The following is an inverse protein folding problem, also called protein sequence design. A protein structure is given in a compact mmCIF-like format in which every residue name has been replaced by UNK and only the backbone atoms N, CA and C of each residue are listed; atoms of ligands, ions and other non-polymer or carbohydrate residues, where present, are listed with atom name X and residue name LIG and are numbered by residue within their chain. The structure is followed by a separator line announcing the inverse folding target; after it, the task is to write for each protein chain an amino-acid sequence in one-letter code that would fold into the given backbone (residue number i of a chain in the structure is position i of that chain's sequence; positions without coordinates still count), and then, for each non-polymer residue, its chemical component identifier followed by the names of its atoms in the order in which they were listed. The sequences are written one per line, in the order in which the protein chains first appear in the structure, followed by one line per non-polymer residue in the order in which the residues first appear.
data_IF_107090753555
#
_entry.id   IF_107090753555
#
_cell.length_a   1.000
_cell.length_b   1.000
_cell.length_c   1.000
_cell.angle_alpha   90.00
_cell.angle_beta   90.00
_cell.angle_gamma   90.00
#
_symmetry.space_group_name_H-M   'P 1'
#
loop_
_entity.id
_entity.type
_entity.pdbx_description
1 polymer ?
#
# COMPACT_ATOMS: atom_id res chain seq x y z
N UNK A 1 -3.70 -8.44 -37.03
CA UNK A 1 -4.23 -9.27 -36.55
C UNK A 1 -2.96 -10.41 -35.11
N UNK A 2 -1.92 -10.34 -35.53
CA UNK A 2 -1.01 -11.01 -34.89
C UNK A 2 -1.00 -10.32 -33.82
N UNK A 3 -0.81 -9.19 -33.26
CA UNK A 3 -0.53 -8.04 -32.68
C UNK A 3 -1.40 -8.15 -31.51
N UNK A 4 -2.88 -8.03 -32.15
CA UNK A 4 -3.69 -7.98 -31.10
C UNK A 4 -4.32 -9.59 -30.63
N UNK A 5 -4.01 -10.51 -31.52
CA UNK A 5 -3.63 -11.73 -30.82
C UNK A 5 -2.88 -11.97 -29.58
N UNK A 6 -1.74 -11.77 -29.61
CA UNK A 6 -0.61 -11.08 -28.59
C UNK A 6 -1.31 -10.74 -27.47
N UNK A 7 -2.03 -8.91 -27.99
CA UNK A 7 -2.13 -8.62 -26.60
C UNK A 7 -3.41 -9.32 -25.78
N UNK A 8 -4.18 -9.95 -26.59
CA UNK A 8 -5.66 -10.30 -26.11
C UNK A 8 -4.55 -11.88 -25.10
N UNK A 9 -4.24 -12.29 -25.43
CA UNK A 9 -3.37 -13.69 -24.97
C UNK A 9 -2.01 -13.24 -23.49
N UNK A 10 -1.73 -11.93 -23.61
CA UNK A 10 -0.49 -11.65 -23.05
C UNK A 10 -0.96 -11.31 -21.44
N UNK A 11 -1.91 -11.95 -21.09
CA UNK A 11 -2.60 -11.78 -19.36
C UNK A 11 -3.74 -12.59 -19.44
N UNK A 12 -3.51 -13.76 -19.71
CA UNK A 12 -4.72 -15.20 -19.61
C UNK A 12 -5.84 -14.79 -18.55
N UNK A 13 -5.07 -14.42 -17.58
CA UNK A 13 -5.39 -14.31 -16.09
C UNK A 13 -5.88 -13.01 -15.46
N UNK A 14 -6.81 -13.30 -14.35
CA UNK A 14 -7.16 -11.83 -13.69
C UNK A 14 -6.70 -11.60 -12.97
N UNK A 15 -5.88 -10.00 -12.16
CA UNK A 15 -5.16 -9.72 -10.95
C UNK A 15 -4.03 -8.72 -11.89
N UNK A 16 -3.36 -8.04 -10.73
CA UNK A 16 -2.49 -7.39 -11.14
C UNK A 16 -1.03 -7.47 -11.39
N UNK A 17 -0.26 -7.82 -10.83
CA UNK A 17 1.03 -8.39 -10.51
C UNK A 17 1.20 -9.36 -9.76
N UNK A 18 2.40 -10.16 -9.51
CA UNK A 18 2.82 -11.18 -8.60
C UNK A 18 3.56 -10.67 -7.54
N UNK A 19 3.79 -9.53 -7.43
CA UNK A 19 4.99 -9.06 -7.04
C UNK A 19 5.21 -7.61 -6.67
N UNK A 20 6.22 -6.92 -6.71
CA UNK A 20 6.44 -5.53 -5.97
C UNK A 20 6.50 -4.61 -7.55
N UNK A 21 5.49 -4.94 -8.43
CA UNK A 21 5.33 -4.09 -9.60
C UNK A 21 4.47 -2.85 -8.95
N UNK A 22 4.61 -1.66 -9.63
CA UNK A 22 3.64 -0.48 -9.57
C UNK A 22 2.51 -0.74 -9.19
N UNK A 23 1.56 -1.14 -9.54
CA UNK A 23 0.27 -1.40 -9.17
C UNK A 23 0.20 -1.85 -7.74
N UNK A 24 0.86 -3.29 -7.95
CA UNK A 24 0.83 -4.03 -6.31
C UNK A 24 1.81 -3.25 -5.14
N UNK A 25 2.84 -2.64 -5.58
CA UNK A 25 3.63 -1.79 -4.13
C UNK A 25 2.69 -0.71 -3.70
N UNK A 26 1.74 0.16 -5.05
CA UNK A 26 0.76 1.54 -4.37
C UNK A 26 -0.65 0.52 -3.39
N UNK A 27 -1.10 -0.63 -4.12
CA UNK A 27 -2.19 -1.36 -3.18
C UNK A 27 -1.19 -1.21 -1.74
N UNK A 28 -0.19 -1.86 -1.65
CA UNK A 28 0.40 -2.21 -0.33
C UNK A 28 0.72 -0.90 0.40
N UNK A 29 1.33 0.41 0.10
CA UNK A 29 1.23 1.97 0.32
C UNK A 29 0.19 2.37 0.63
N UNK A 30 -1.05 1.98 0.32
CA UNK A 30 -2.22 2.74 0.49
C UNK A 30 -2.97 1.94 1.63
N UNK A 31 -2.56 0.91 1.58
CA UNK A 31 -2.92 -0.10 2.99
C UNK A 31 -1.85 0.67 4.55
N UNK A 32 -0.52 1.18 3.98
CA UNK A 32 0.14 1.62 5.26
C UNK A 32 0.53 3.22 5.36
N UNK A 33 -0.26 3.95 4.39
CA UNK A 33 -1.15 5.40 4.33
C UNK A 33 -2.54 5.34 5.47
N UNK A 34 -3.09 3.56 5.61
CA UNK A 34 -4.64 3.96 5.99
C UNK A 34 -5.99 4.36 5.27
N UNK A 35 -5.64 4.22 3.94
CA UNK A 35 -6.41 4.30 2.77
C UNK A 35 -6.76 3.35 2.10
N UNK A 36 -6.82 2.33 2.81
CA UNK A 36 -7.08 1.14 2.64
C UNK A 36 -7.44 0.05 3.50
N UNK A 37 -8.21 -0.91 3.44
CA UNK A 37 -8.42 -1.89 4.55
C UNK A 37 -7.11 -3.24 4.57
N UNK A 38 -7.30 -3.05 5.85
CA UNK A 38 -6.05 -4.62 5.97
C UNK A 38 -5.82 -6.07 5.05
N UNK A 39 -5.00 -5.97 4.52
CA UNK A 39 -5.01 -7.02 3.88
C UNK A 39 -5.10 -6.75 2.29
N UNK A 40 -5.16 -5.77 1.75
CA UNK A 40 -5.52 -5.04 0.28
C UNK A 40 -4.54 -5.41 -0.07
N UNK A 41 -3.14 -4.65 0.30
CA UNK A 41 -1.95 -4.57 -0.50
C UNK A 41 -1.48 -6.33 -0.76
N UNK A 42 -1.99 -7.34 -0.23
CA UNK A 42 -1.32 -8.76 -0.21
C UNK A 42 -2.44 -9.87 -0.44
N UNK A 43 -3.39 -9.37 -0.26
CA UNK A 43 -4.47 -10.65 -0.96
C UNK A 43 -4.62 -10.51 -2.37
N UNK A 44 -4.69 -11.64 -2.55
CA UNK A 44 -4.73 -11.78 -4.39
C UNK A 44 -5.92 -11.48 -5.24
N UNK A 45 -6.03 -11.27 -6.48
CA UNK A 45 -7.49 -10.78 -6.99
C UNK A 45 -7.87 -12.00 -7.10
N UNK A 46 -7.43 -13.11 -6.77
CA UNK A 46 -8.06 -14.80 -7.34
C UNK A 46 -8.36 -15.26 -6.01
N UNK A 47 -8.26 -15.10 -4.67
CA UNK A 47 -8.49 -15.08 -3.69
C UNK A 47 -10.14 -14.93 -3.31
N UNK A 48 -10.82 -15.81 -2.98
CA UNK A 48 -11.90 -15.81 -2.26
C UNK A 48 -12.40 -14.45 -1.60
N UNK A 49 -11.38 -14.50 -0.37
CA UNK A 49 -11.14 -12.97 0.86
C UNK A 49 -11.23 -12.07 0.11
N UNK A 50 -11.35 -11.63 -1.29
CA UNK A 50 -10.97 -10.68 -2.19
C UNK A 50 -12.48 -9.83 -2.01
N UNK A 51 -13.03 -10.72 -2.08
CA UNK A 51 -14.68 -10.28 -2.47
C UNK A 51 -15.19 -9.64 -0.75
N UNK A 52 -14.84 -10.19 0.02
CA UNK A 52 -15.48 -9.92 0.97
C UNK A 52 -15.00 -8.76 1.70
N UNK A 53 -13.11 -8.43 1.34
CA UNK A 53 -12.50 -7.21 1.82
C UNK A 53 -13.56 -5.93 0.92
N UNK A 54 -13.67 -6.40 -0.87
CA UNK A 54 -14.61 -5.40 -1.55
C UNK A 54 -15.68 -5.35 -0.84
N UNK A 55 -16.71 -6.00 -0.24
CA UNK A 55 -17.77 -5.92 0.65
C UNK A 55 -17.46 -4.93 1.97
N UNK A 56 -16.48 -4.88 2.57
CA UNK A 56 -16.29 -4.45 3.76
C UNK A 56 -16.19 -2.91 3.81
N UNK A 57 -14.77 -2.64 2.45
CA UNK A 57 -14.96 -2.01 2.30
C UNK A 57 -16.12 -0.48 1.54
N UNK A 58 -16.68 -1.30 0.81
CA UNK A 58 -18.45 -0.50 1.13
C UNK A 58 -18.96 -0.39 1.47
N UNK A 59 -19.01 -1.35 2.81
CA UNK A 59 -19.59 -1.13 3.85
C UNK A 59 -19.45 0.29 4.99
N UNK A 60 -17.70 0.39 4.85
CA UNK A 60 -16.94 1.27 5.54
C UNK A 60 -16.79 2.34 5.26
N UNK A 61 -17.18 3.24 3.98
CA UNK A 61 -17.54 4.18 2.74
C UNK A 61 -18.60 4.71 3.30
N UNK A 62 -19.45 3.80 3.76
CA UNK A 62 -20.92 4.17 4.11
C UNK A 62 -21.16 4.95 5.47
N UNK A 63 -20.19 4.37 6.00
CA UNK A 63 -20.12 4.89 7.75
C UNK A 63 -19.44 5.80 7.74
N UNK A 64 -18.43 5.82 6.98
CA UNK A 64 -17.37 7.17 7.35
C UNK A 64 -18.34 8.25 6.44
N UNK A 65 -18.43 8.10 5.80
CA UNK A 65 -19.54 9.42 4.92
C UNK A 65 -20.56 9.54 6.44
N UNK A 66 -21.10 9.00 7.16
CA UNK A 66 -22.10 8.98 7.69
C UNK A 66 -21.87 9.90 8.99
N UNK A 67 -20.29 9.54 9.45
CA UNK A 67 -19.62 9.69 10.49
C UNK A 67 -19.21 11.24 10.25
N UNK A 68 -18.88 11.74 8.87
CA UNK A 68 -18.52 12.66 8.48
C UNK A 68 -19.79 14.03 8.51
N UNK A 69 -20.65 13.55 7.84
CA UNK A 69 -21.90 13.96 6.94
C UNK A 69 -23.07 14.26 8.76
N UNK A 70 -22.98 13.31 9.55
CA UNK A 70 -23.91 13.21 10.49
C UNK A 70 -23.53 13.95 11.91
N UNK A 71 -22.27 13.21 11.84
CA UNK A 71 -21.49 13.58 12.92
C UNK A 71 -20.37 14.67 13.07
N UNK A 72 -20.69 15.77 11.81
CA UNK A 72 -19.43 16.50 11.89
C UNK A 72 -17.75 16.45 12.21
N UNK A 73 -17.59 15.11 12.15
CA UNK A 73 -15.88 14.72 12.37
C UNK A 73 -15.08 14.55 10.97
N UNK A 74 -14.25 15.67 10.70
CA UNK A 74 -13.37 15.82 9.38
C UNK A 74 -12.28 14.48 10.16
N UNK A 75 -11.87 13.64 11.03
CA UNK A 75 -10.81 12.85 11.11
C UNK A 75 -10.85 11.86 10.56
N UNK A 76 -12.14 11.56 9.77
CA UNK A 76 -12.43 10.73 8.86
C UNK A 76 -11.93 10.95 7.51
N UNK A 77 -11.89 12.00 7.09
CA UNK A 77 -11.59 12.75 5.66
C UNK A 77 -9.55 12.06 5.02
N UNK A 78 -10.17 11.82 3.73
CA UNK A 78 -8.23 11.32 3.52
C UNK A 78 -7.37 11.87 3.74
N UNK A 79 -7.31 13.29 4.01
CA UNK A 79 -6.49 14.29 3.92
C UNK A 79 -6.27 14.53 5.67
N UNK A 80 -7.41 13.88 6.43
CA UNK A 80 -6.38 13.52 7.84
C UNK A 80 -6.04 12.45 8.35
N UNK A 81 -6.43 11.74 7.85
CA UNK A 81 -5.97 9.93 7.86
C UNK A 81 -4.25 9.75 7.02
N UNK A 82 -4.26 10.83 5.83
CA UNK A 82 -2.57 10.12 5.26
C UNK A 82 -1.86 11.94 5.55
N UNK A 83 -2.04 11.99 6.61
CA UNK A 83 -0.72 12.98 6.97
C UNK A 83 0.57 12.50 6.80
N UNK A 84 1.16 13.80 7.53
CA UNK A 84 2.71 13.61 7.37
C UNK A 84 3.72 12.19 7.76
N UNK A 85 3.29 11.51 8.85
CA UNK A 85 3.52 10.10 9.58
C UNK A 85 3.65 9.42 8.28
N UNK A 86 2.01 9.41 8.00
CA UNK A 86 1.62 8.04 7.23
C UNK A 86 2.01 8.26 5.77
N UNK A 87 2.74 8.77 5.32
CA UNK A 87 3.75 9.30 4.11
C UNK A 87 4.82 8.86 4.57
N UNK A 88 5.97 8.61 5.60
CA UNK A 88 6.85 8.21 6.11
C UNK A 88 6.81 6.88 6.62
N UNK A 89 5.52 6.38 6.93
CA UNK A 89 5.45 4.44 7.10
C UNK A 89 5.39 4.36 5.86
N UNK A 90 4.42 4.97 5.02
CA UNK A 90 4.45 4.23 3.78
C UNK A 90 5.98 3.94 2.81
N UNK A 91 6.68 5.26 2.75
CA UNK A 91 7.91 5.17 2.09
C UNK A 91 8.79 3.72 2.97
N UNK A 92 8.93 3.98 4.49
CA UNK A 92 9.72 2.95 4.94
C UNK A 92 8.68 1.84 4.71
N UNK A 93 7.71 1.40 4.32
CA UNK A 93 6.85 0.16 3.90
C UNK A 93 7.61 0.12 2.74
N UNK A 94 7.78 0.68 1.44
CA UNK A 94 7.88 0.51 0.07
C UNK A 94 9.35 0.20 0.13
N UNK A 95 10.37 0.78 0.89
CA UNK A 95 12.00 0.73 1.14
C UNK A 95 11.88 -0.73 1.80
N UNK A 96 10.85 -1.31 2.61
CA UNK A 96 11.86 -2.55 3.27
C UNK A 96 10.95 -3.97 2.62
N UNK A 97 10.25 -3.30 1.54
CA UNK A 97 9.85 -4.37 0.56
C UNK A 97 10.52 -4.50 -0.67
N UNK A 98 11.15 -3.21 -1.14
CA UNK A 98 11.63 -3.34 -2.17
C UNK A 98 11.32 -2.96 -3.48
N UNK A 99 10.13 -1.71 -2.96
CA UNK A 99 9.16 -1.45 -3.74
C UNK A 99 9.40 -0.62 -5.37
N UNK A 100 8.23 -0.51 -5.99
CA UNK A 100 8.48 -0.37 -7.37
C UNK A 100 9.07 1.44 -7.30
N UNK A 101 10.39 1.96 -7.95
CA UNK A 101 10.95 3.44 -8.42
C UNK A 101 9.30 4.32 -9.07
N UNK A 102 8.15 3.76 -9.14
CA UNK A 102 7.45 4.35 -9.70
C UNK A 102 6.48 5.04 -8.37
N UNK A 103 6.24 4.14 -7.70
CA UNK A 103 5.61 4.49 -6.21
C UNK A 103 6.64 6.17 -5.56
N UNK A 104 7.66 6.49 -5.42
CA UNK A 104 8.24 7.47 -5.51
C UNK A 104 7.38 8.88 -6.38
N UNK A 105 7.19 8.69 -7.59
CA UNK A 105 6.86 9.59 -8.42
C UNK A 105 5.36 9.81 -7.80
N UNK A 106 4.40 8.79 -7.40
CA UNK A 106 3.13 8.91 -6.44
C UNK A 106 2.93 8.80 -5.66
N UNK A 107 3.94 8.58 -4.58
CA UNK A 107 3.64 9.37 -3.11
C UNK A 107 3.91 10.56 -3.23
N UNK A 108 5.02 11.25 -3.68
CA UNK A 108 5.20 13.05 -4.22
C UNK A 108 4.14 13.58 -4.31
N UNK A 109 3.21 12.86 -5.69
CA UNK A 109 1.86 13.13 -6.36
C UNK A 109 0.79 13.73 -4.88
N UNK A 110 0.63 12.23 -4.41
CA UNK A 110 -0.57 12.23 -3.63
C UNK A 110 0.18 13.08 -2.60
N UNK A 111 1.14 13.64 -2.00
CA UNK A 111 1.94 14.14 -0.53
C UNK A 111 0.95 15.89 -1.41
N UNK A 112 1.58 16.38 -2.81
CA UNK A 112 1.40 17.54 -3.18
C UNK A 112 -0.26 17.45 -3.12
N UNK A 113 -0.84 17.03 -3.79
CA UNK A 113 -2.47 16.64 -3.75
C UNK A 113 -3.15 17.02 -2.36
N UNK A 114 -2.44 16.07 -1.35
CA UNK A 114 -2.92 15.97 0.42
C UNK A 114 -2.70 17.61 0.58
N UNK A 115 -1.85 18.30 0.29
CA UNK A 115 -0.67 19.49 1.12
C UNK A 115 0.18 19.10 2.77
N UNK A 116 0.59 17.96 1.78
CA UNK A 116 1.40 17.41 2.80
C UNK A 116 2.98 18.07 2.45
N UNK A 117 3.74 18.36 3.56
CA UNK A 117 4.87 18.62 3.24
C UNK A 117 6.02 17.29 3.56
N UNK A 118 6.12 16.77 2.25
CA UNK A 118 6.56 15.40 2.12
C UNK A 118 7.38 15.20 0.81
N UNK A 119 8.60 15.71 0.83
CA UNK A 119 9.46 15.64 -0.46
C UNK A 119 10.76 14.98 -0.79
N UNK A 120 11.17 14.76 -1.55
CA UNK A 120 12.69 14.07 -1.84
C UNK A 120 13.92 13.54 -0.98
N UNK A 121 13.51 14.81 -0.01
CA UNK A 121 14.51 15.00 0.67
C UNK A 121 14.31 14.02 2.00
N UNK A 122 13.24 13.80 2.90
CA UNK A 122 12.62 12.77 3.62
C UNK A 122 12.78 11.52 2.74
N UNK A 123 12.51 10.94 1.20
CA UNK A 123 12.34 9.90 1.20
C UNK A 123 14.02 9.63 1.08
N UNK A 124 15.15 10.25 0.67
CA UNK A 124 16.14 10.37 0.73
C UNK A 124 16.97 9.67 2.56
N UNK A 125 16.51 10.75 3.45
CA UNK A 125 16.74 10.47 4.60
C UNK A 125 15.95 8.86 4.77
N UNK A 126 14.82 8.79 4.97
CA UNK A 126 14.10 7.74 4.94
C UNK A 126 15.01 6.30 4.82
N UNK A 127 15.19 6.47 3.01
CA UNK A 127 16.28 5.47 2.44
C UNK A 127 17.44 5.01 3.28
N UNK A 128 17.71 6.10 3.74
CA UNK A 128 19.56 5.71 4.44
C UNK A 128 19.17 4.88 6.08
N UNK A 129 17.91 4.79 6.30
CA UNK A 129 17.96 4.28 8.03
C UNK A 129 17.02 2.76 7.47
N UNK A 130 16.17 2.95 7.01
CA UNK A 130 14.84 1.89 6.61
C UNK A 130 16.42 0.64 6.03
N UNK A 131 16.10 -0.77 6.56
CA UNK A 131 16.28 -1.51 6.02
C UNK A 131 15.36 -2.77 5.15
N UNK A 132 16.04 -3.27 4.07
CA UNK A 132 15.28 -4.06 3.67
C UNK A 132 15.41 -5.21 4.11
N UNK A 133 13.36 -5.64 4.42
CA UNK A 133 13.16 -6.83 5.00
C UNK A 133 12.69 -8.22 4.17
N UNK A 134 12.43 -7.60 3.17
CA UNK A 134 11.56 -8.49 1.84
C UNK A 134 12.29 -8.61 0.93
N UNK A 135 12.72 -9.70 0.10
CA UNK A 135 12.68 -9.77 -1.54
C UNK A 135 11.51 -10.05 -2.08
N UNK A 136 10.59 -10.15 -2.79
CA UNK A 136 9.89 -10.84 -3.70
C UNK A 136 10.25 -10.08 -5.08
N UNK A 137 9.18 -10.60 -6.35
CA UNK A 137 9.74 -10.48 -7.22
C UNK A 137 8.86 -9.16 -7.80
N UNK A 138 9.66 -8.58 -8.76
CA UNK A 138 10.52 -8.57 -9.67
C UNK A 138 12.49 -9.11 -8.83
N UNK A 139 12.84 -8.57 -7.45
CA UNK A 139 14.06 -8.41 -7.24
C UNK A 139 14.46 -9.86 -6.56
N UNK A 140 13.22 -10.78 -6.58
CA UNK A 140 13.78 -12.40 -6.14
C UNK A 140 12.79 -12.72 -7.49
N UNK A 141 13.50 -14.19 -7.52
CA UNK A 141 13.13 -15.16 -8.78
C UNK A 141 12.06 -16.55 -7.72
N UNK A 142 12.30 -16.81 -6.22
CA UNK A 142 11.80 -17.10 -5.37
C UNK A 142 10.51 -16.97 -4.00
N UNK A 143 10.14 -15.86 -4.33
CA UNK A 143 9.13 -15.42 -3.92
C UNK A 143 8.48 -14.41 -4.63
N UNK A 144 7.15 -14.94 -4.44
CA UNK A 144 5.85 -13.76 -4.43
C UNK A 144 4.85 -12.93 -3.60
N UNK A 145 3.81 -12.10 -3.91
CA UNK A 145 3.31 -11.91 -3.09
C UNK A 145 2.37 -12.73 -2.22
N UNK A 146 1.96 -13.47 -2.96
CA UNK A 146 1.12 -15.03 -1.90
C UNK A 146 2.18 -15.05 -0.86
N UNK A 147 3.24 -15.41 -0.92
CA UNK A 147 4.20 -15.70 0.14
C UNK A 147 4.16 -14.78 1.05
N UNK A 148 4.17 -13.23 0.79
CA UNK A 148 4.18 -12.37 1.67
C UNK A 148 3.03 -12.35 2.64
N UNK A 149 1.73 -13.16 1.33
CA UNK A 149 0.17 -12.62 2.11
C UNK A 149 0.53 -13.69 3.67
N UNK A 150 0.63 -15.05 2.76
CA UNK A 150 0.90 -15.99 4.04
C UNK A 150 1.84 -16.08 5.07
N UNK A 151 2.84 -15.27 5.00
CA UNK A 151 3.44 -14.90 6.20
C UNK A 151 3.30 -13.62 7.29
N UNK A 152 2.19 -12.98 6.59
CA UNK A 152 1.10 -12.19 7.42
C UNK A 152 0.55 -11.09 6.96
N UNK A 153 1.20 -10.65 5.42
CA UNK A 153 0.82 -9.32 4.86
C UNK A 153 1.32 -8.40 5.02
N UNK A 154 0.92 -7.14 4.64
CA UNK A 154 1.86 -5.77 5.05
C UNK A 154 1.73 -5.52 6.59
N UNK A 155 0.62 -6.15 7.13
CA UNK A 155 0.71 -5.70 8.73
C UNK A 155 1.84 -6.61 9.15
N UNK A 156 1.96 -7.76 9.09
CA UNK A 156 3.87 -8.31 9.49
C UNK A 156 4.42 -7.36 9.29
N UNK A 157 4.84 -7.27 8.12
CA UNK A 157 5.88 -6.10 7.39
C UNK A 157 6.04 -4.74 8.34
N UNK A 158 4.87 -3.83 8.73
CA UNK A 158 4.97 -2.64 9.43
C UNK A 158 5.16 -3.30 10.70
N UNK A 159 4.77 -4.16 11.28
CA UNK A 159 4.95 -4.73 13.46
C UNK A 159 6.47 -4.98 13.13
N UNK A 160 7.10 -5.97 12.09
CA UNK A 160 8.82 -5.86 11.93
C UNK A 160 9.25 -4.52 11.92
N UNK A 161 8.61 -3.30 11.04
CA UNK A 161 9.24 -2.04 11.12
C UNK A 161 9.04 -1.61 12.43
N UNK A 162 8.03 -1.35 12.60
CA UNK A 162 7.74 -1.02 14.57
C UNK A 162 8.71 -2.33 15.74
N UNK A 163 8.52 -3.29 15.69
CA UNK A 163 9.19 -3.51 16.80
C UNK A 163 10.84 -3.12 16.61
N UNK A 164 11.50 -2.66 15.33
CA UNK A 164 12.85 -1.59 14.71
C UNK A 164 12.91 -0.35 15.38
N UNK A 165 11.47 -0.24 15.88
CA UNK A 165 11.37 1.36 15.97
C UNK A 165 11.33 2.48 15.33
N UNK A 166 10.60 1.79 14.08
CA UNK A 166 11.23 2.33 12.53
C UNK A 166 9.34 3.77 12.07
N UNK A 167 8.64 2.86 13.01
CA UNK A 167 7.08 3.18 12.69
C UNK A 167 6.75 5.20 13.59
N UNK A 168 6.19 5.81 12.69
CA UNK A 168 5.69 6.97 13.72
C UNK A 168 4.39 6.04 14.08
N UNK A 169 3.43 6.86 15.46
CA UNK A 169 2.50 5.78 15.95
C UNK A 169 1.64 6.84 15.43
N UNK A 170 0.78 6.30 14.80
CA UNK A 170 -0.83 7.04 13.66
C UNK A 170 -1.81 6.75 15.31
N UNK A 171 -2.43 7.01 15.46
CA UNK A 171 -3.60 6.94 16.63
C UNK A 171 -4.49 6.66 15.86
N UNK A 172 -4.72 6.05 14.56
CA UNK A 172 -5.84 5.22 13.87
C UNK A 172 -5.20 4.29 13.57
N UNK A 173 -4.20 3.71 13.72
CA UNK A 173 -4.13 2.20 13.51
C UNK A 173 -4.74 0.80 14.37
#
# INVERSE_FOLDING_TARGET
EEITKIEQSACPTCGSCSGMFTANSMNCLTEALGLSLPGNGSTLATAAARKELFLDAGRLVVDLCRTYYDGDDDSVLPRAIAAKPAFENAMRLDIAMGGSTNTILHLLAAAQEAGVDFDQEDIDELSRVTPCLVKVAPNSNQFYMEDVHRAGGIPAILGELDRGGMLLSLIHI
#
